data_IF_489242130036
#
_entry.id   IF_489242130036
#
_cell.length_a   1.000
_cell.length_b   1.000
_cell.length_c   1.000
_cell.angle_alpha   90.00
_cell.angle_beta   90.00
_cell.angle_gamma   90.00
#
_symmetry.space_group_name_H-M   'P 1'
#
loop_
_entity.id
_entity.type
_entity.pdbx_description
1 polymer ?
#
# COMPACT_ATOMS: atom_id res chain seq x y z
N UNK A 1 -4.42 -13.95 8.14
CA UNK A 1 -3.06 -13.17 7.01
C UNK A 1 -3.87 -11.56 7.44
N UNK A 2 -2.82 -10.99 7.31
CA UNK A 2 -2.85 -9.28 7.61
C UNK A 2 -1.76 -8.74 6.80
N UNK A 3 -2.69 -7.42 6.77
CA UNK A 3 -1.81 -7.04 5.12
C UNK A 3 -2.21 -5.01 5.80
N UNK A 4 -1.28 -4.80 5.82
CA UNK A 4 -0.46 -3.22 6.11
C UNK A 4 -0.65 -2.56 4.87
N UNK A 5 -1.63 -1.36 4.58
CA UNK A 5 -1.21 -0.53 3.50
C UNK A 5 -0.68 0.56 3.61
N UNK A 6 0.22 1.19 2.98
CA UNK A 6 1.69 2.25 3.24
C UNK A 6 2.11 2.78 2.47
N UNK A 7 2.38 3.69 2.60
CA UNK A 7 2.73 4.79 1.15
C UNK A 7 1.92 6.25 1.13
N UNK A 8 2.70 7.12 0.24
CA UNK A 8 1.98 8.62 0.33
C UNK A 8 0.57 9.23 0.51
N UNK A 9 -0.12 10.18 1.14
CA UNK A 9 -1.48 10.30 0.76
C UNK A 9 -1.76 10.49 -0.81
N UNK A 10 -3.59 10.00 -1.01
CA UNK A 10 -3.94 10.32 -1.94
C UNK A 10 -3.89 9.47 -3.39
N UNK A 11 -2.96 8.35 -2.78
CA UNK A 11 -1.86 6.92 -3.63
C UNK A 11 -3.17 6.06 -3.70
N UNK A 12 -4.34 5.53 -3.13
CA UNK A 12 -5.18 5.19 -3.22
C UNK A 12 -5.17 4.04 -2.26
N UNK A 13 -4.46 3.70 -1.08
CA UNK A 13 -4.50 2.94 -0.18
C UNK A 13 -5.76 2.40 0.18
N UNK A 14 -6.97 3.23 0.90
CA UNK A 14 -7.99 2.76 1.35
C UNK A 14 -9.59 2.51 0.31
N UNK A 15 -8.78 2.69 -1.14
CA UNK A 15 -9.27 2.07 -2.39
C UNK A 15 -8.76 0.74 -2.75
N UNK A 16 -7.73 0.42 -2.33
CA UNK A 16 -6.70 -0.44 -2.74
C UNK A 16 -7.56 -1.80 -1.24
N UNK A 17 -7.75 -1.31 -0.20
CA UNK A 17 -8.37 -1.76 1.28
C UNK A 17 -9.64 -2.14 0.75
N UNK A 18 -10.58 -1.43 0.30
CA UNK A 18 -11.52 -2.23 -0.37
C UNK A 18 -11.72 -3.18 -1.68
N UNK A 19 -10.95 -2.71 -1.97
CA UNK A 19 -10.90 -3.36 -3.46
C UNK A 19 -10.73 -5.01 -2.99
N UNK A 20 -9.28 -5.16 -2.15
CA UNK A 20 -9.10 -6.34 -0.96
C UNK A 20 -10.16 -6.85 -0.47
N UNK A 21 -10.82 -6.19 0.07
CA UNK A 21 -12.35 -6.64 0.92
C UNK A 21 -13.53 -7.11 0.23
N UNK A 22 -13.24 -6.54 -1.15
CA UNK A 22 -14.51 -6.57 -1.52
C UNK A 22 -16.15 -6.03 -1.35
N UNK A 23 -15.76 -4.64 -0.58
CA UNK A 23 -16.89 -4.03 -0.22
C UNK A 23 -16.23 -2.40 0.48
N UNK A 24 -17.10 -1.81 0.49
CA UNK A 24 -16.63 -0.32 0.42
C UNK A 24 -16.17 -0.38 2.37
N UNK A 25 -15.12 -0.47 3.26
CA UNK A 25 -15.04 -0.83 4.67
C UNK A 25 -14.29 0.76 4.91
N UNK A 26 -13.30 1.16 4.03
CA UNK A 26 -12.80 2.28 4.36
C UNK A 26 -13.24 3.72 3.64
N UNK A 27 -12.92 5.03 4.00
CA UNK A 27 -13.26 6.03 3.06
C UNK A 27 -12.73 6.15 1.88
N UNK A 28 -12.86 6.21 0.96
CA UNK A 28 -11.85 6.52 -0.40
C UNK A 28 -12.58 7.27 -1.18
N UNK A 29 -12.43 9.05 -1.31
CA UNK A 29 -13.19 9.39 -2.30
C UNK A 29 -11.92 10.65 -2.31
N UNK A 30 -11.95 11.45 -3.32
CA UNK A 30 -11.09 12.44 -3.93
C UNK A 30 -11.37 13.91 -2.68
N UNK A 31 -10.10 13.81 -2.26
CA UNK A 31 -10.03 15.00 -1.01
C UNK A 31 -8.82 15.81 -1.44
N UNK A 32 -8.70 17.40 -0.90
CA UNK A 32 -7.74 18.16 -1.00
C UNK A 32 -6.67 17.63 -0.19
N UNK A 33 -7.45 17.66 0.93
CA UNK A 33 -6.89 17.33 2.60
C UNK A 33 -6.67 15.16 2.75
N UNK A 34 -5.18 15.12 3.56
CA UNK A 34 -6.13 13.95 4.06
C UNK A 34 -7.40 13.06 4.89
N UNK A 35 -8.04 12.30 4.01
CA UNK A 35 -8.88 11.49 5.08
C UNK A 35 -8.56 10.75 5.86
N UNK A 36 -7.41 10.16 5.67
CA UNK A 36 -6.94 9.08 6.83
C UNK A 36 -6.09 9.56 7.47
N UNK A 37 -6.56 10.06 8.87
CA UNK A 37 -5.30 10.39 9.52
C UNK A 37 -4.86 9.49 10.65
N UNK A 38 -5.73 8.63 10.82
CA UNK A 38 -5.87 7.34 11.85
C UNK A 38 -5.77 5.89 11.16
N UNK A 39 -5.06 4.85 12.02
CA UNK A 39 -4.87 3.50 11.16
C UNK A 39 -6.16 2.80 11.50
N UNK A 40 -7.08 2.07 10.49
CA UNK A 40 -8.42 1.34 10.72
C UNK A 40 -7.89 0.14 10.11
N UNK A 41 -8.75 -0.87 10.55
CA UNK A 41 -8.79 -2.74 10.12
C UNK A 41 -10.08 -2.95 9.79
N UNK A 42 -10.13 -3.46 8.45
CA UNK A 42 -10.60 -4.17 8.37
C UNK A 42 -11.36 -5.65 8.04
N UNK A 43 -11.60 -6.87 8.56
CA UNK A 43 -11.91 -7.86 8.45
C UNK A 43 -12.34 -8.66 6.75
N UNK A 44 -12.11 -10.03 6.16
CA UNK A 44 -13.35 -10.38 5.08
C UNK A 44 -12.33 -11.44 4.77
N UNK A 45 -12.99 -12.62 4.42
CA UNK A 45 -13.28 -13.70 3.49
C UNK A 45 -12.25 -13.37 2.22
N UNK A 46 -11.47 -13.68 1.96
CA UNK A 46 -10.81 -13.40 0.48
C UNK A 46 -10.33 -14.61 -0.15
N UNK A 47 -10.74 -15.25 -1.39
CA UNK A 47 -10.22 -16.62 -1.63
C UNK A 47 -10.35 -17.75 -0.61
N UNK A 48 -11.42 -17.80 0.27
CA UNK A 48 -11.67 -18.68 1.35
C UNK A 48 -10.66 -18.32 2.84
N UNK A 49 -9.74 -17.35 2.20
CA UNK A 49 -8.73 -17.25 3.64
C UNK A 49 -9.12 -15.83 4.29
N UNK A 50 -9.06 -15.84 5.49
CA UNK A 50 -9.34 -14.73 6.97
C UNK A 50 -8.41 -13.71 6.50
N UNK A 51 -8.58 -12.92 6.08
CA UNK A 51 -7.76 -11.55 6.00
C UNK A 51 -8.25 -10.52 6.64
N UNK A 52 -6.95 -9.94 7.46
CA UNK A 52 -7.28 -8.08 7.46
C UNK A 52 -6.57 -7.57 6.95
N UNK A 53 -7.29 -6.46 6.95
CA UNK A 53 -6.15 -5.36 6.32
C UNK A 53 -6.41 -4.49 6.95
N UNK A 54 -4.97 -3.32 7.04
CA UNK A 54 -4.95 -2.31 8.07
C UNK A 54 -4.54 -0.89 7.07
N UNK A 55 -5.41 0.18 6.66
CA UNK A 55 -5.33 1.21 5.81
C UNK A 55 -4.49 2.52 7.02
N UNK A 56 -3.43 3.39 7.00
CA UNK A 56 -2.80 4.02 7.34
C UNK A 56 -3.03 4.76 6.88
N UNK A 57 -2.32 6.35 7.75
CA UNK A 57 -2.04 7.67 7.19
C UNK A 57 -1.07 7.74 6.15
N UNK A 58 -0.59 8.67 5.44
CA UNK A 58 0.08 8.78 4.54
C UNK A 58 1.44 8.78 5.03
N UNK A 59 2.46 8.19 4.90
CA UNK A 59 3.99 8.62 5.85
C UNK A 59 4.54 9.59 5.53
N UNK A 60 4.17 10.75 4.36
CA UNK A 60 4.49 12.11 4.37
C UNK A 60 3.39 13.03 4.22
N UNK A 61 2.15 12.97 5.51
CA UNK A 61 1.28 13.67 5.75
C UNK A 61 1.43 14.93 6.37
N UNK A 62 2.24 16.03 6.18
CA UNK A 62 1.85 17.31 6.70
C UNK A 62 0.74 17.45 7.86
N UNK A 63 -0.16 17.18 7.81
CA UNK A 63 -1.21 16.89 9.15
C UNK A 63 -0.60 16.35 9.99
N UNK A 64 0.01 15.41 9.90
CA UNK A 64 0.74 14.80 11.11
C UNK A 64 2.03 15.03 11.47
N UNK A 65 2.34 14.90 12.87
CA UNK A 65 3.82 15.54 13.44
C UNK A 65 4.83 13.69 13.04
N UNK A 66 5.90 13.84 13.09
CA UNK A 66 6.73 12.66 13.03
C UNK A 66 6.11 11.32 14.27
N UNK A 67 6.21 12.16 15.12
CA UNK A 67 5.32 11.01 16.58
C UNK A 67 4.13 10.67 16.21
N UNK A 68 3.21 11.38 16.24
CA UNK A 68 1.90 10.97 15.77
C UNK A 68 1.84 9.81 14.35
N UNK A 69 2.63 10.28 13.45
CA UNK A 69 3.01 9.10 12.44
C UNK A 69 3.24 7.37 13.15
N UNK A 70 4.73 7.76 14.35
CA UNK A 70 4.84 6.95 14.64
C UNK A 70 3.88 6.04 15.47
N UNK A 71 3.21 7.20 16.14
CA UNK A 71 2.15 6.11 16.94
C UNK A 71 1.08 5.59 16.64
N UNK A 72 0.63 6.01 15.22
CA UNK A 72 0.02 5.44 14.11
C UNK A 72 0.75 3.71 13.92
N UNK A 73 1.67 3.84 13.38
CA UNK A 73 2.39 3.39 12.93
C UNK A 73 2.20 1.76 13.83
N UNK A 74 2.35 1.85 15.36
CA UNK A 74 2.02 0.99 16.64
C UNK A 74 1.03 0.48 16.28
N UNK A 75 0.08 1.51 15.87
CA UNK A 75 -1.29 1.01 16.20
C UNK A 75 -1.85 0.37 15.25
N UNK A 76 -1.28 0.52 14.13
CA UNK A 76 -1.25 -0.40 12.50
C UNK A 76 -0.52 -1.73 12.95
N UNK A 77 0.49 -2.08 13.58
CA UNK A 77 0.99 -3.37 13.74
C UNK A 77 0.04 -3.82 15.05
N UNK A 78 -0.70 -3.22 16.07
CA UNK A 78 -1.69 -3.73 16.79
C UNK A 78 -3.08 -3.90 16.44
N UNK A 79 -3.74 -3.06 15.60
CA UNK A 79 -4.30 -3.96 14.92
C UNK A 79 -4.20 -5.26 13.95
N UNK A 80 -3.29 -5.62 13.67
CA UNK A 80 -2.18 -6.92 12.60
C UNK A 80 -2.39 -8.38 13.50
N UNK A 81 -2.80 -8.06 15.03
CA UNK A 81 -2.25 -9.36 15.99
C UNK A 81 -2.51 -10.64 15.11
N UNK A 82 -1.66 -11.60 14.91
CA UNK A 82 -0.75 -11.70 15.77
C UNK A 82 0.72 -10.74 15.39
N UNK A 83 1.04 -10.39 14.25
CA UNK A 83 1.58 -9.45 12.97
C UNK A 83 1.03 -9.48 11.96
N UNK A 84 1.65 -7.91 11.38
CA UNK A 84 1.62 -8.05 9.60
C UNK A 84 2.27 -9.24 9.56
N UNK A 85 1.17 -9.89 8.18
CA UNK A 85 1.72 -11.25 7.43
C UNK A 85 2.47 -10.84 6.34
N UNK A 86 2.22 -9.52 6.06
CA UNK A 86 2.54 -8.86 4.83
C UNK A 86 2.53 -6.97 4.56
N UNK A 87 3.14 -6.22 4.27
CA UNK A 87 3.60 -5.06 4.45
C UNK A 87 3.19 -4.71 2.45
N UNK A 88 2.01 -3.81 2.32
CA UNK A 88 1.76 -3.31 1.14
C UNK A 88 2.29 -1.98 0.57
N UNK A 89 3.27 -1.50 -0.15
CA UNK A 89 3.53 -0.36 -0.74
C UNK A 89 2.68 0.20 -1.55
N UNK A 90 2.13 0.78 -1.51
CA UNK A 90 0.68 1.65 -2.53
C UNK A 90 1.72 2.56 -3.06
N UNK A 91 1.72 2.67 -4.41
CA UNK A 91 2.57 3.50 -5.42
C UNK A 91 1.63 3.89 -6.83
N UNK A 92 0.80 5.54 -6.82
CA UNK A 92 0.11 5.48 -7.97
C UNK A 92 1.05 5.70 -9.16
N UNK A 93 0.20 4.60 -10.04
CA UNK A 93 1.19 5.23 -11.42
C UNK A 93 1.22 6.16 -11.82
N UNK A 94 2.18 6.70 -12.56
CA UNK A 94 2.54 7.89 -12.85
C UNK A 94 4.58 8.61 -12.64
N UNK A 95 4.35 9.33 -11.99
CA UNK A 95 5.84 10.00 -11.97
C UNK A 95 6.14 9.13 -10.49
N UNK A 96 7.38 8.55 -10.09
CA UNK A 96 7.85 8.43 -9.15
C UNK A 96 8.81 9.42 -9.19
N UNK A 97 8.49 10.46 -7.73
CA UNK A 97 9.42 11.35 -7.44
C UNK A 97 10.29 10.87 -6.22
N UNK A 98 10.67 12.02 -5.86
CA UNK A 98 11.71 12.19 -4.56
C UNK A 98 10.98 11.94 -3.65
N UNK A 99 9.56 12.40 -3.14
CA UNK A 99 8.49 11.89 -2.21
C UNK A 99 8.55 10.47 -2.09
N UNK A 100 8.17 9.44 -3.56
CA UNK A 100 8.04 7.87 -3.46
C UNK A 100 9.30 7.23 -3.00
N UNK A 101 10.63 7.79 -3.10
CA UNK A 101 12.00 7.81 -2.43
C UNK A 101 11.66 7.47 -0.84
N UNK A 102 11.94 8.80 -0.38
CA UNK A 102 11.83 9.36 1.13
C UNK A 102 10.40 7.96 1.85
N UNK A 103 9.77 7.86 1.51
CA UNK A 103 8.89 6.78 1.57
C UNK A 103 9.02 5.23 2.21
N UNK A 104 9.99 5.30 1.11
CA UNK A 104 10.68 3.53 1.61
C UNK A 104 12.07 3.77 2.61
N UNK A 105 12.18 5.22 2.70
CA UNK A 105 13.53 5.33 4.07
C UNK A 105 12.69 5.43 5.62
N UNK A 106 11.38 6.02 5.44
CA UNK A 106 10.53 6.09 6.28
C UNK A 106 10.31 4.80 6.84
N UNK A 107 9.96 3.71 5.37
CA UNK A 107 9.33 2.45 6.14
C UNK A 107 10.11 1.60 7.03
N UNK A 108 11.33 1.63 6.32
CA UNK A 108 13.14 1.68 7.03
C UNK A 108 13.06 1.67 8.39
N UNK A 109 12.56 3.05 8.49
CA UNK A 109 13.18 3.63 10.25
C UNK A 109 11.85 2.87 10.96
N UNK A 110 10.41 2.77 10.51
CA UNK A 110 9.64 2.63 11.41
C UNK A 110 9.30 0.63 11.64
N UNK A 111 9.92 0.09 10.98
CA UNK A 111 9.89 -1.29 10.18
C UNK A 111 11.24 -2.00 10.61
N UNK A 112 11.38 -3.00 10.91
CA UNK A 112 12.83 -3.49 11.35
C UNK A 112 13.33 -3.35 10.04
N UNK A 113 14.54 -4.13 10.05
CA UNK A 113 16.08 -4.07 9.36
C UNK A 113 14.96 -5.38 8.36
N UNK A 114 15.26 -5.47 7.26
CA UNK A 114 14.28 -6.70 6.55
C UNK A 114 12.70 -6.74 6.17
N UNK A 115 11.94 -5.13 6.34
CA UNK A 115 10.83 -5.09 5.85
C UNK A 115 10.69 -5.37 4.68
N UNK A 116 11.88 -5.56 3.80
CA UNK A 116 11.51 -5.48 2.32
C UNK A 116 11.32 -6.61 1.70
N UNK A 117 11.70 -7.52 2.60
CA UNK A 117 11.69 -9.47 2.82
C UNK A 117 10.24 -9.64 2.55
N UNK A 118 9.59 -8.85 3.26
CA UNK A 118 8.00 -8.95 3.74
C UNK A 118 6.89 -7.92 2.92
N UNK A 119 7.98 -6.93 2.07
CA UNK A 119 6.78 -5.91 1.07
C UNK A 119 6.67 -6.62 -0.14
N UNK A 120 5.42 -5.82 -0.42
CA UNK A 120 4.92 -6.37 -2.01
C UNK A 120 4.56 -4.70 -2.33
N UNK A 121 4.95 -4.27 -3.87
CA UNK A 121 4.74 -3.33 -4.38
C UNK A 121 2.95 -2.79 -4.79
N UNK A 122 2.40 -2.16 -4.72
CA UNK A 122 0.83 -2.49 -5.01
C UNK A 122 0.72 -1.02 -5.98
N UNK A 123 0.62 -1.25 -7.43
CA UNK A 123 0.27 -0.12 -8.50
C UNK A 123 -0.94 0.34 -8.73
N UNK A 124 -1.14 1.35 -8.07
CA UNK A 124 -2.90 1.81 -8.38
C UNK A 124 -2.56 2.76 -9.64
N UNK A 125 -4.09 2.78 -10.14
CA UNK A 125 -4.14 3.54 -10.95
C UNK A 125 -3.77 2.46 -12.52
N UNK A 126 -4.12 1.57 -12.64
CA UNK A 126 -3.92 0.58 -13.38
C UNK A 126 -4.42 0.70 -14.71
N UNK A 127 -5.56 1.57 -15.03
CA UNK A 127 -6.11 2.23 -16.30
C UNK A 127 -4.93 3.11 -17.02
N UNK A 128 -4.38 3.55 -16.32
CA UNK A 128 -3.30 4.24 -16.96
C UNK A 128 -1.70 4.15 -17.60
N UNK A 129 -1.71 2.74 -17.52
CA UNK A 129 -0.99 1.96 -18.38
C UNK A 129 -1.40 1.86 -19.69
N UNK A 130 -2.31 1.84 -20.38
CA UNK A 130 -3.15 1.94 -21.55
C UNK A 130 -2.64 0.98 -22.64
N UNK A 131 -1.71 0.94 -23.64
CA UNK A 131 -1.47 -0.41 -24.25
C UNK A 131 0.56 -0.64 -23.91
N UNK A 132 0.69 -0.28 -22.50
CA UNK A 132 1.96 -0.36 -21.88
C UNK A 132 1.70 -1.48 -20.71
N UNK A 133 2.52 -2.60 -20.71
CA UNK A 133 2.86 -3.32 -19.48
C UNK A 133 3.62 -2.88 -18.46
N UNK A 134 3.11 -3.21 -17.46
CA UNK A 134 3.64 -2.80 -15.93
C UNK A 134 5.32 -2.94 -16.00
N UNK A 135 5.93 -4.09 -16.51
CA UNK A 135 7.34 -4.65 -16.64
C UNK A 135 8.13 -3.60 -17.97
N UNK A 136 6.74 -2.97 -19.05
CA UNK A 136 7.75 -1.86 -20.08
C UNK A 136 7.75 -0.62 -19.14
N UNK A 137 6.47 -0.23 -18.30
CA UNK A 137 6.48 1.20 -17.23
C UNK A 137 7.66 0.86 -16.65
N UNK A 138 7.89 -0.25 -15.42
CA UNK A 138 9.18 -0.10 -14.73
C UNK A 138 10.65 -0.15 -15.17
N UNK A 139 10.49 -0.75 -16.33
CA UNK A 139 11.89 -0.48 -17.12
C UNK A 139 12.27 0.94 -17.78
N UNK A 140 11.45 2.36 -17.39
CA UNK A 140 12.00 3.68 -18.13
C UNK A 140 12.47 4.17 -16.69
N UNK A 141 12.36 3.31 -15.21
CA UNK A 141 12.87 3.89 -14.18
C UNK A 141 13.89 3.13 -13.55
N UNK A 142 14.90 3.84 -13.21
CA UNK A 142 16.04 2.96 -12.40
C UNK A 142 15.83 2.73 -11.19
N UNK A 143 15.00 3.99 -10.24
CA UNK A 143 15.18 3.77 -9.24
C UNK A 143 13.54 2.67 -8.85
N UNK A 144 12.28 2.67 -9.42
CA UNK A 144 11.40 2.07 -9.60
C UNK A 144 12.03 0.50 -9.47
N UNK A 145 13.00 0.27 -10.51
CA UNK A 145 13.17 -1.01 -10.71
C UNK A 145 14.02 -1.39 -9.59
N UNK A 146 14.86 -0.98 -8.84
CA UNK A 146 15.88 -0.69 -7.32
C UNK A 146 15.07 -1.29 -6.53
N UNK A 147 13.41 -0.59 -6.55
CA UNK A 147 12.73 -0.65 -5.39
C UNK A 147 12.37 -2.39 -5.67
N UNK A 148 11.33 -2.44 -6.87
CA UNK A 148 10.80 -3.76 -6.76
C UNK A 148 12.01 -4.98 -6.75
N UNK A 149 13.14 -4.90 -6.88
CA UNK A 149 14.36 -6.08 -7.01
C UNK A 149 14.91 -5.91 -5.30
N UNK A 150 14.47 -4.99 -4.32
CA UNK A 150 14.87 -4.49 -3.22
C UNK A 150 13.60 -5.57 -2.29
N UNK A 151 11.99 -5.67 -3.08
CA UNK A 151 10.76 -6.71 -2.13
C UNK A 151 10.73 -7.69 -3.57
N UNK A 152 11.96 -8.04 -3.88
CA UNK A 152 12.32 -9.46 -4.69
C UNK A 152 10.99 -9.58 -5.86
N UNK A 153 10.99 -8.29 -6.43
CA UNK A 153 10.26 -8.56 -7.56
C UNK A 153 8.91 -8.76 -7.43
N UNK A 154 8.30 -8.62 -6.14
CA UNK A 154 6.68 -8.40 -6.25
C UNK A 154 6.28 -7.56 -5.88
N UNK A 155 5.53 -7.47 -6.97
CA UNK A 155 4.21 -6.64 -7.23
C UNK A 155 2.92 -6.64 -7.99
N UNK A 156 1.78 -6.23 -7.44
CA UNK A 156 0.61 -6.10 -8.42
C UNK A 156 0.08 -5.16 -9.07
N UNK A 157 -0.91 -4.60 -9.91
CA UNK A 157 -1.49 -4.01 -10.55
C UNK A 157 -2.96 -3.93 -10.21
N UNK A 158 -3.55 -2.85 -9.40
CA UNK A 158 -4.71 -2.45 -8.95
C UNK A 158 -5.39 -1.49 -10.47
N UNK A 159 -6.21 -1.73 -10.63
CA UNK A 159 -7.41 -0.58 -11.21
C UNK A 159 -8.67 -0.57 -10.63
N UNK A 160 -8.94 0.29 -8.99
CA UNK A 160 -9.51 0.17 -7.80
C UNK A 160 -10.78 0.60 -8.61
N UNK A 161 -10.86 0.80 -10.09
CA UNK A 161 -12.75 1.78 -10.52
C UNK A 161 -13.09 0.05 -10.97
N UNK A 162 -12.48 -1.33 -10.65
CA UNK A 162 -12.91 -2.62 -11.18
C UNK A 162 -13.35 -2.87 -10.18
N UNK A 163 -14.83 -3.35 -9.96
CA UNK A 163 -15.29 -4.18 -8.81
C UNK A 163 -14.83 -5.44 -8.43
N UNK A 164 -13.82 -6.05 -9.39
CA UNK A 164 -13.15 -7.28 -9.21
C UNK A 164 -11.70 -7.49 -9.35
N UNK A 165 -11.10 -7.09 -8.98
CA UNK A 165 -9.73 -7.18 -8.46
C UNK A 165 -9.04 -7.94 -7.26
N UNK A 166 -9.30 -9.53 -7.52
CA UNK A 166 -8.62 -10.42 -6.58
C UNK A 166 -7.90 -11.15 -6.46
N UNK A 167 -6.84 -10.99 -6.88
CA UNK A 167 -5.55 -11.61 -7.59
C UNK A 167 -4.59 -10.88 -6.67
N UNK A 168 -4.31 -10.40 -5.50
CA UNK A 168 -3.31 -10.44 -4.57
C UNK A 168 -2.61 -11.59 -3.56
N UNK A 169 -3.92 -12.06 -3.43
CA UNK A 169 -3.59 -13.24 -2.50
C UNK A 169 -2.90 -14.74 -3.19
N UNK A 170 -2.79 -15.40 -4.47
CA UNK A 170 -2.12 -16.15 -5.14
C UNK A 170 -0.59 -16.34 -5.28
N UNK A 171 -0.45 -14.80 -4.72
CA UNK A 171 1.46 -14.63 -4.21
C UNK A 171 1.88 -15.04 -3.25
N UNK A 172 0.75 -15.56 -1.99
CA UNK A 172 1.40 -15.96 -0.81
C UNK A 172 0.55 -16.65 -0.12
#
# INVERSE_FOLDING_TARGET
MSLVLVGMSGVGKSAAGNTILGREEFISEASPSSLTLTSQGGKGDVCERRVTVVDTPGLCNTELSGEKLREEMQRAVTLCDPKPHTVILVIQLGRFTEQEKRVMETLQELFSNGVNEYTVVLFTYGDRLRNTTIEEFVRRDTNLQQLLRKCGDRYHVFNNELVFARTILDTY
#
